data_IF_254645090468
#
_entry.id   IF_254645090468
#
_cell.length_a   1.000
_cell.length_b   1.000
_cell.length_c   1.000
_cell.angle_alpha   90.00
_cell.angle_beta   90.00
_cell.angle_gamma   90.00
#
_symmetry.space_group_name_H-M   'P 1'
#
loop_
_entity.id
_entity.type
_entity.pdbx_description
1 polymer ?
#
# COMPACT_ATOMS: atom_id res chain seq x y z
N UNK A 1 -25.77 -61.79 -31.73
CA UNK A 1 -24.94 -63.09 -30.92
C UNK A 1 -23.81 -62.88 -32.33
N UNK A 2 -22.43 -62.42 -31.06
CA UNK A 2 -21.85 -61.90 -29.96
C UNK A 2 -20.92 -61.16 -30.46
N UNK A 3 -20.73 -59.79 -29.29
CA UNK A 3 -19.83 -60.28 -28.24
C UNK A 3 -18.18 -60.18 -28.87
N UNK A 4 -17.40 -58.78 -28.83
CA UNK A 4 -16.03 -59.04 -28.17
C UNK A 4 -15.97 -57.64 -27.63
N UNK A 5 -15.94 -57.56 -26.31
CA UNK A 5 -14.97 -58.03 -25.59
C UNK A 5 -13.87 -57.01 -24.88
N UNK A 6 -14.25 -56.51 -24.00
CA UNK A 6 -12.97 -55.79 -23.05
C UNK A 6 -12.32 -56.56 -22.29
N UNK A 7 -11.06 -55.63 -22.00
CA UNK A 7 -9.98 -56.22 -21.50
C UNK A 7 -8.48 -56.23 -21.84
N UNK A 8 -7.58 -56.03 -21.33
CA UNK A 8 -6.74 -55.26 -20.32
C UNK A 8 -6.01 -54.71 -20.26
N UNK A 9 -4.80 -53.64 -19.97
CA UNK A 9 -3.16 -53.89 -19.45
C UNK A 9 -2.62 -52.62 -19.34
N UNK A 10 -2.15 -51.85 -18.24
CA UNK A 10 -1.19 -51.33 -18.90
C UNK A 10 -1.08 -49.79 -17.34
N UNK A 11 -0.63 -49.75 -16.83
CA UNK A 11 -0.20 -49.08 -15.73
C UNK A 11 0.64 -48.33 -16.20
N UNK A 12 0.33 -46.57 -14.83
CA UNK A 12 1.05 -45.54 -15.15
C UNK A 12 0.29 -44.27 -15.08
N UNK A 13 0.47 -43.45 -14.16
CA UNK A 13 -0.26 -42.20 -13.74
C UNK A 13 -0.81 -42.01 -12.58
N UNK A 14 0.50 -41.44 -11.47
CA UNK A 14 0.29 -40.68 -10.14
C UNK A 14 0.69 -39.20 -10.53
N UNK A 15 -0.32 -38.06 -10.66
CA UNK A 15 -0.18 -37.11 -10.87
C UNK A 15 -1.78 -36.00 -10.77
N UNK A 16 -1.65 -35.25 -9.89
CA UNK A 16 -2.72 -34.93 -9.19
C UNK A 16 -3.71 -33.91 -10.41
N UNK A 17 -4.92 -34.27 -10.23
CA UNK A 17 -5.49 -33.26 -10.92
C UNK A 17 -6.04 -32.12 -10.10
N UNK A 18 -5.25 -31.33 -9.36
CA UNK A 18 -5.26 -29.82 -9.27
C UNK A 18 -5.24 -28.88 -9.78
N UNK A 19 -6.28 -28.16 -10.07
CA UNK A 19 -6.55 -26.56 -10.42
C UNK A 19 -5.29 -25.69 -10.46
N UNK A 20 -5.10 -25.21 -11.31
CA UNK A 20 -3.72 -24.12 -11.71
C UNK A 20 -4.26 -23.06 -10.79
N UNK A 21 -3.75 -22.19 -9.61
CA UNK A 21 -3.41 -21.93 -8.96
C UNK A 21 -2.92 -20.12 -9.30
N UNK A 22 -3.97 -19.33 -10.06
CA UNK A 22 -4.02 -18.18 -10.47
C UNK A 22 -4.09 -16.82 -9.74
N UNK A 23 -2.98 -15.84 -9.31
CA UNK A 23 -2.62 -14.99 -8.56
C UNK A 23 -2.41 -13.77 -9.36
N UNK A 24 -3.61 -12.95 -9.63
CA UNK A 24 -3.37 -11.59 -9.68
C UNK A 24 -3.05 -10.05 -8.70
N UNK A 25 -1.93 -9.55 -9.02
CA UNK A 25 -1.20 -8.80 -8.21
C UNK A 25 -0.88 -7.50 -9.04
N UNK A 26 -0.73 -6.40 -8.25
CA UNK A 26 -0.24 -5.26 -9.10
C UNK A 26 1.55 -4.80 -8.81
N UNK A 27 2.45 -5.76 -8.00
CA UNK A 27 3.39 -5.54 -8.07
C UNK A 27 4.36 -5.72 -9.12
N UNK A 28 4.72 -4.41 -9.76
CA UNK A 28 5.49 -4.49 -10.92
C UNK A 28 6.62 -3.56 -10.63
N UNK A 29 7.93 -3.30 -11.54
CA UNK A 29 9.10 -2.66 -11.87
C UNK A 29 9.89 -2.56 -10.56
N UNK A 30 10.29 -1.23 -10.02
CA UNK A 30 11.07 -1.31 -9.17
C UNK A 30 10.19 -0.96 -7.74
N UNK A 31 8.73 -0.83 -8.02
CA UNK A 31 8.19 -0.64 -6.69
C UNK A 31 7.37 -2.26 -6.07
N UNK A 32 7.73 -3.16 -6.36
CA UNK A 32 7.54 -4.74 -5.70
C UNK A 32 7.89 -5.97 -6.60
N UNK A 33 8.22 -5.87 -7.99
CA UNK A 33 9.07 -6.77 -8.70
C UNK A 33 9.42 -8.36 -7.84
N UNK A 34 10.43 -7.27 -7.13
CA UNK A 34 11.46 -8.37 -6.46
C UNK A 34 10.77 -8.84 -5.01
N UNK A 35 10.11 -8.29 -4.27
CA UNK A 35 9.30 -8.26 -3.24
C UNK A 35 7.89 -9.83 -3.67
N UNK A 36 7.46 -9.94 -4.99
CA UNK A 36 6.62 -10.57 -5.45
C UNK A 36 7.63 -11.56 -6.20
N UNK A 37 8.77 -11.36 -6.30
CA UNK A 37 9.21 -12.43 -6.64
C UNK A 37 9.86 -13.65 -5.60
N UNK A 38 10.50 -12.76 -4.56
CA UNK A 38 10.87 -13.34 -3.34
C UNK A 38 9.81 -14.27 -2.72
N UNK A 39 8.30 -13.25 -3.35
CA UNK A 39 7.12 -14.19 -1.91
C UNK A 39 6.77 -15.12 -3.05
N UNK A 40 6.63 -15.81 -4.26
CA UNK A 40 6.23 -16.37 -4.87
C UNK A 40 7.11 -17.48 -5.44
N UNK A 41 8.59 -17.31 -5.28
CA UNK A 41 9.64 -18.28 -5.57
C UNK A 41 9.36 -19.05 -4.03
N UNK A 42 9.31 -18.07 -2.79
CA UNK A 42 9.46 -19.52 -1.51
C UNK A 42 8.22 -20.02 -2.01
N UNK A 43 6.51 -19.71 -1.86
CA UNK A 43 5.87 -20.73 -2.27
C UNK A 43 5.97 -21.51 -3.13
N UNK A 44 6.79 -21.80 -3.98
CA UNK A 44 6.92 -22.56 -5.26
C UNK A 44 8.11 -23.58 -4.67
N UNK A 45 8.60 -22.86 -3.54
CA UNK A 45 10.09 -24.10 -2.99
C UNK A 45 8.83 -24.96 -1.89
N UNK A 46 8.61 -24.48 -1.38
CA UNK A 46 7.32 -25.53 0.20
C UNK A 46 6.23 -25.74 -0.55
N UNK A 47 5.69 -25.79 -1.83
CA UNK A 47 4.86 -26.09 -2.44
C UNK A 47 4.76 -26.51 -3.74
N UNK A 48 6.06 -27.19 -4.22
CA UNK A 48 6.28 -27.58 -5.41
C UNK A 48 5.52 -28.61 -6.35
N UNK A 49 4.26 -28.98 -5.79
CA UNK A 49 3.32 -29.53 -6.15
C UNK A 49 1.88 -29.29 -6.66
N UNK A 50 2.27 -27.56 -6.38
CA UNK A 50 0.84 -26.79 -6.98
C UNK A 50 1.40 -26.30 -8.07
N UNK A 51 0.54 -26.14 -9.06
CA UNK A 51 0.92 -25.26 -10.10
C UNK A 51 0.49 -23.55 -10.05
N UNK A 52 1.52 -23.10 -9.97
CA UNK A 52 0.96 -21.22 -9.93
C UNK A 52 1.20 -20.79 -11.34
N UNK A 53 0.37 -19.67 -11.45
CA UNK A 53 -0.27 -18.72 -12.51
C UNK A 53 0.27 -17.50 -12.19
N UNK A 54 1.31 -17.05 -11.70
CA UNK A 54 1.39 -15.61 -11.30
C UNK A 54 1.31 -14.55 -12.39
N UNK A 55 0.07 -13.64 -12.30
CA UNK A 55 -0.41 -12.12 -12.96
C UNK A 55 -0.21 -11.05 -12.84
N UNK A 56 1.31 -10.89 -13.05
CA UNK A 56 1.15 -9.37 -12.66
C UNK A 56 0.75 -8.23 -13.59
N UNK A 57 -0.26 -7.35 -13.27
CA UNK A 57 -0.69 -6.30 -13.77
C UNK A 57 -0.31 -4.65 -13.31
N UNK A 58 0.43 -4.70 -14.13
CA UNK A 58 1.00 -3.15 -13.65
C UNK A 58 -0.29 -2.01 -13.87
N UNK A 59 0.09 -1.21 -13.05
CA UNK A 59 -0.44 0.09 -13.00
C UNK A 59 0.02 0.91 -11.52
N UNK A 60 -0.10 2.18 -11.29
CA UNK A 60 -0.23 3.14 -10.19
C UNK A 60 -1.33 3.04 -9.38
N UNK A 61 -1.42 2.41 -7.97
CA UNK A 61 -2.33 2.59 -7.05
C UNK A 61 -3.41 1.45 -7.63
N UNK A 62 -2.93 0.67 -7.93
CA UNK A 62 -4.02 -0.93 -8.06
C UNK A 62 -4.84 -0.62 -9.28
N UNK A 63 -4.92 0.31 -9.96
CA UNK A 63 -6.21 1.20 -10.93
C UNK A 63 -6.35 -0.14 -12.33
N UNK A 64 -5.49 -0.82 -12.48
CA UNK A 64 -5.80 -1.73 -13.40
C UNK A 64 -6.03 -2.74 -13.09
N UNK A 65 -5.49 -3.26 -11.96
CA UNK A 65 -5.52 -4.79 -11.39
C UNK A 65 -7.00 -4.46 -10.93
N UNK A 66 -7.67 -3.51 -9.75
CA UNK A 66 -8.79 -3.55 -10.22
C UNK A 66 -9.99 -3.67 -10.80
N UNK A 67 -9.79 -2.95 -12.16
CA UNK A 67 -10.60 -3.19 -13.27
C UNK A 67 -10.84 -3.80 -13.57
N UNK A 68 -9.42 -4.80 -13.72
CA UNK A 68 -9.18 -6.25 -14.45
C UNK A 68 -10.35 -7.39 -13.06
N UNK A 69 -10.29 -7.17 -12.27
CA UNK A 69 -10.63 -8.03 -10.74
C UNK A 69 -12.05 -7.96 -11.11
N UNK A 70 -12.45 -6.18 -11.29
CA UNK A 70 -14.23 -6.31 -11.16
C UNK A 70 -14.86 -6.97 -12.20
N UNK A 71 -14.01 -6.58 -13.60
CA UNK A 71 -14.37 -7.14 -15.14
C UNK A 71 -14.60 -8.46 -14.55
N UNK A 72 -13.79 -9.87 -14.01
CA UNK A 72 -13.25 -11.20 -14.02
C UNK A 72 -14.76 -11.17 -12.81
N UNK A 73 -15.04 -10.69 -12.00
CA UNK A 73 -16.21 -11.07 -11.08
C UNK A 73 -17.21 -10.76 -11.80
N UNK A 74 -17.36 -9.82 -12.17
CA UNK A 74 -18.81 -9.32 -12.86
C UNK A 74 -19.09 -10.59 -13.99
N UNK A 75 -18.11 -11.53 -14.77
CA UNK A 75 -18.15 -11.71 -15.86
C UNK A 75 -18.01 -13.57 -14.88
N UNK A 76 -18.62 -13.91 -14.03
CA UNK A 76 -17.87 -14.98 -13.30
C UNK A 76 -16.67 -16.05 -13.89
N UNK A 77 -15.71 -15.14 -13.75
CA UNK A 77 -14.40 -15.68 -14.56
C UNK A 77 -13.43 -15.34 -13.15
N UNK A 78 -13.56 -15.54 -11.89
CA UNK A 78 -12.51 -15.22 -10.71
C UNK A 78 -11.17 -15.46 -11.23
N UNK A 79 -10.25 -15.33 -10.52
CA UNK A 79 -8.98 -15.56 -10.45
C UNK A 79 -8.96 -16.98 -9.06
N UNK A 80 -7.75 -17.15 -8.62
CA UNK A 80 -8.28 -17.65 -7.32
C UNK A 80 -7.54 -17.03 -6.47
N UNK A 81 -7.02 -16.40 -6.52
CA UNK A 81 -6.89 -15.05 -5.45
C UNK A 81 -6.74 -14.08 -6.05
N UNK A 82 -6.09 -13.05 -5.55
CA UNK A 82 -5.74 -11.37 -6.03
C UNK A 82 -5.45 -10.59 -4.90
N UNK A 83 -4.41 -9.96 -5.35
CA UNK A 83 -3.84 -9.17 -4.06
C UNK A 83 -4.43 -8.21 -4.20
N UNK A 84 -5.23 -7.73 -3.26
CA UNK A 84 -5.99 -5.97 -2.77
C UNK A 84 -5.53 -5.50 -1.26
N UNK A 85 -6.45 -4.48 -1.43
CA UNK A 85 -6.29 -3.89 -0.28
C UNK A 85 -7.69 -4.55 0.84
N UNK A 86 -7.48 -4.80 2.03
CA UNK A 86 -8.43 -4.99 3.10
C UNK A 86 -9.24 -3.91 3.46
N UNK A 87 -10.15 -4.24 4.77
CA UNK A 87 -10.78 -2.87 5.11
C UNK A 87 -12.33 -2.58 4.47
N UNK A 88 -12.63 -0.86 4.37
CA UNK A 88 -14.04 -0.88 3.82
C UNK A 88 -13.69 -1.00 2.33
N UNK A 89 -12.62 -1.12 1.58
CA UNK A 89 -12.14 -1.63 0.76
C UNK A 89 -12.91 -2.79 -0.32
N UNK A 90 -12.54 -3.92 0.90
CA UNK A 90 -13.90 -5.08 0.63
C UNK A 90 -15.35 -5.01 0.01
N UNK A 91 -15.86 -3.74 0.29
CA UNK A 91 -17.42 -3.37 0.26
C UNK A 91 -17.66 -3.36 -1.47
N UNK A 92 -16.29 -2.71 -2.12
CA UNK A 92 -16.64 -2.62 -3.64
C UNK A 92 -16.70 -4.36 -4.11
N UNK A 93 -16.42 -5.41 -3.69
CA UNK A 93 -16.87 -6.71 -4.27
C UNK A 93 -17.94 -7.40 -3.16
N UNK A 94 -18.56 -6.49 -2.57
CA UNK A 94 -19.95 -7.51 -1.80
C UNK A 94 -20.59 -8.11 -2.26
N UNK A 95 -20.90 -9.69 -1.76
CA UNK A 95 -21.60 -10.72 -2.50
C UNK A 95 -20.70 -11.28 -3.50
N UNK A 96 -19.85 -10.66 -3.72
CA UNK A 96 -18.44 -11.94 -4.82
C UNK A 96 -17.49 -12.92 -3.86
N UNK A 97 -17.05 -12.32 -2.86
CA UNK A 97 -16.15 -12.66 -1.80
C UNK A 97 -16.67 -14.27 -0.87
N UNK A 98 -15.59 -14.89 -0.97
CA UNK A 98 -15.93 -16.21 0.13
C UNK A 98 -15.63 -16.31 1.26
N UNK A 99 -15.84 -16.57 2.03
CA UNK A 99 -15.56 -17.21 3.69
C UNK A 99 -14.56 -17.88 3.64
N UNK A 100 -12.95 -17.37 4.35
CA UNK A 100 -11.90 -18.65 4.34
C UNK A 100 -11.46 -18.76 5.88
N UNK A 101 -12.48 -18.53 7.16
CA UNK A 101 -12.64 -18.52 8.07
C UNK A 101 -11.86 -20.08 9.11
N UNK A 102 -12.56 -20.83 8.33
CA UNK A 102 -12.28 -22.17 9.20
C UNK A 102 -11.16 -23.15 8.14
N UNK A 103 -10.64 -22.83 6.89
CA UNK A 103 -10.22 -23.57 6.15
C UNK A 103 -8.43 -22.68 5.84
N UNK A 104 -8.31 -21.29 6.29
CA UNK A 104 -7.18 -20.91 6.46
C UNK A 104 -6.90 -20.19 7.46
N UNK A 105 -8.31 -19.34 8.01
CA UNK A 105 -7.62 -18.87 9.27
C UNK A 105 -7.72 -19.67 10.67
N UNK A 106 -8.55 -20.35 10.89
CA UNK A 106 -8.76 -21.21 11.79
C UNK A 106 -7.45 -22.15 12.18
N UNK A 107 -7.40 -22.62 10.74
CA UNK A 107 -6.42 -23.80 10.34
C UNK A 107 -4.96 -23.45 10.51
N UNK A 108 -4.41 -22.22 10.15
CA UNK A 108 -3.20 -21.25 10.29
C UNK A 108 -2.63 -20.72 11.68
N UNK A 109 -3.90 -20.65 12.36
CA UNK A 109 -3.84 -19.70 13.62
C UNK A 109 -3.85 -18.51 13.37
N UNK A 110 -4.07 -17.62 12.30
CA UNK A 110 -4.26 -16.37 11.50
C UNK A 110 -4.41 -15.28 12.57
N UNK A 111 -5.52 -15.68 13.57
CA UNK A 111 -6.02 -14.47 13.99
C UNK A 111 -5.14 -13.94 15.71
N UNK A 112 -4.33 -14.84 16.22
CA UNK A 112 -3.46 -15.04 17.16
C UNK A 112 -2.03 -14.14 16.80
N UNK A 113 -1.93 -15.03 15.65
CA UNK A 113 -1.15 -14.63 14.94
C UNK A 113 -0.47 -12.75 14.50
N UNK A 114 -1.35 -12.34 13.63
CA UNK A 114 -0.92 -10.36 13.53
C UNK A 114 -1.52 -10.32 14.31
N UNK A 115 -1.12 -8.73 14.15
CA UNK A 115 -1.59 -7.54 14.52
C UNK A 115 -2.81 -7.61 14.86
N UNK A 116 -4.12 -6.91 15.46
CA UNK A 116 -5.29 -7.17 15.55
C UNK A 116 -5.85 -5.66 14.33
N UNK A 117 -5.27 -5.00 14.42
CA UNK A 117 -5.73 -3.84 13.09
C UNK A 117 -5.65 -4.72 11.67
N UNK A 118 -4.23 -5.79 11.28
CA UNK A 118 -4.73 -6.51 10.51
C UNK A 118 -5.65 -7.49 10.04
N UNK A 119 -6.04 -8.49 11.48
CA UNK A 119 -7.00 -8.90 11.47
C UNK A 119 -8.58 -8.00 11.24
N UNK A 120 -8.70 -7.42 11.95
CA UNK A 120 -10.20 -6.50 12.05
C UNK A 120 -9.88 -6.34 10.01
N UNK A 121 -8.96 -5.43 9.41
CA UNK A 121 -9.34 -5.00 8.27
C UNK A 121 -10.01 -6.46 7.38
N UNK A 122 -9.21 -7.46 7.63
CA UNK A 122 -9.34 -8.66 6.62
C UNK A 122 -10.88 -9.48 6.74
N UNK A 123 -11.35 -9.26 8.11
CA UNK A 123 -12.79 -9.42 8.23
C UNK A 123 -13.85 -9.12 6.99
N UNK A 124 -15.13 -9.70 6.79
CA UNK A 124 -16.15 -9.10 5.59
C UNK A 124 -17.33 -10.34 5.72
N UNK A 125 -18.15 -9.37 6.05
CA UNK A 125 -19.47 -10.34 5.79
C UNK A 125 -19.65 -11.47 7.33
N UNK A 126 -18.58 -10.81 7.95
CA UNK A 126 -19.17 -11.91 9.50
C UNK A 126 -18.49 -13.04 9.00
N UNK A 127 -17.12 -13.30 8.21
CA UNK A 127 -16.15 -14.23 8.48
C UNK A 127 -14.67 -13.18 7.77
N UNK A 128 -14.06 -13.95 7.12
CA UNK A 128 -13.19 -13.04 6.56
C UNK A 128 -13.07 -13.73 5.29
N UNK A 129 -12.64 -12.95 4.31
CA UNK A 129 -12.31 -12.78 2.89
C UNK A 129 -10.85 -12.19 2.48
N UNK A 130 -10.13 -11.83 3.11
CA UNK A 130 -9.00 -11.66 2.98
C UNK A 130 -8.07 -12.13 3.80
N UNK A 131 -6.48 -12.41 3.81
CA UNK A 131 -5.12 -12.63 4.08
C UNK A 131 -4.28 -11.70 4.62
N UNK A 132 -3.26 -10.94 5.28
CA UNK A 132 -2.83 -10.19 5.02
C UNK A 132 -1.45 -10.34 4.82
N UNK A 133 -0.44 -9.48 4.12
CA UNK A 133 1.08 -9.53 3.31
C UNK A 133 1.90 -8.99 4.31
N UNK A 134 1.85 -7.54 4.47
CA UNK A 134 2.32 -6.66 4.89
C UNK A 134 1.73 -5.18 5.04
N UNK A 135 2.34 -4.00 5.94
CA UNK A 135 1.41 -3.20 6.12
C UNK A 135 2.86 -2.43 5.99
N UNK A 136 1.76 -1.37 5.56
CA UNK A 136 3.23 -0.17 4.63
C UNK A 136 2.89 1.29 5.52
N UNK A 137 3.76 2.28 5.79
CA UNK A 137 3.42 3.36 6.38
C UNK A 137 3.46 4.35 5.77
N UNK A 138 2.25 5.24 6.29
CA UNK A 138 1.37 6.44 5.20
C UNK A 138 2.24 7.84 5.46
N UNK A 139 2.90 7.77 6.54
CA UNK A 139 3.33 9.55 7.41
C UNK A 139 5.04 9.66 6.86
N UNK A 140 5.65 9.17 6.24
CA UNK A 140 7.18 8.98 5.48
C UNK A 140 7.33 10.67 4.82
N UNK A 141 8.28 11.31 5.05
CA UNK A 141 9.11 12.12 4.70
C UNK A 141 10.00 11.84 4.39
N UNK A 142 10.79 10.69 3.41
CA UNK A 142 11.88 10.53 2.79
C UNK A 142 12.47 11.63 2.54
N UNK A 143 14.19 11.82 2.32
CA UNK A 143 15.10 12.48 1.84
C UNK A 143 16.09 12.34 1.33
N UNK A 144 17.06 13.05 0.50
CA UNK A 144 18.16 12.71 0.18
C UNK A 144 19.11 13.43 0.88
N UNK A 145 19.84 12.68 1.60
CA UNK A 145 21.06 13.09 2.71
C UNK A 145 22.16 14.08 2.26
N UNK A 146 22.35 13.75 1.36
CA UNK A 146 23.59 15.10 0.54
C UNK A 146 22.73 16.34 0.28
N UNK A 147 22.23 16.11 -0.12
CA UNK A 147 20.77 17.42 -0.96
C UNK A 147 20.93 18.24 0.30
N UNK A 148 19.86 17.90 1.45
CA UNK A 148 19.17 18.22 3.14
C UNK A 148 20.37 18.84 3.48
N UNK A 149 21.72 18.12 3.28
CA UNK A 149 22.72 18.49 4.49
C UNK A 149 23.85 19.97 3.25
N UNK A 150 23.90 19.76 2.28
CA UNK A 150 24.00 20.97 1.40
C UNK A 150 23.15 21.95 1.45
N UNK A 151 21.65 22.17 1.79
CA UNK A 151 21.08 23.25 2.11
C UNK A 151 21.24 23.62 3.10
N UNK A 152 21.84 22.64 4.17
CA UNK A 152 22.00 23.05 5.52
C UNK A 152 21.06 22.70 6.27
N UNK A 153 19.59 22.07 6.08
CA UNK A 153 18.51 21.99 6.58
C UNK A 153 18.71 20.89 7.51
N UNK A 154 18.40 21.23 8.99
CA UNK A 154 18.70 19.69 10.08
C UNK A 154 17.02 18.84 10.11
N UNK A 155 17.07 18.51 9.72
CA UNK A 155 15.97 17.01 9.58
C UNK A 155 14.81 16.97 11.32
N UNK A 156 15.67 17.17 12.21
CA UNK A 156 15.78 17.49 13.46
C UNK A 156 14.43 18.63 13.78
N UNK A 157 14.72 19.47 12.89
CA UNK A 157 13.96 20.75 12.84
C UNK A 157 12.78 20.65 12.35
N UNK A 158 12.20 19.76 11.28
CA UNK A 158 10.84 19.45 10.95
C UNK A 158 9.97 18.94 11.79
N UNK A 159 9.32 19.58 12.75
CA UNK A 159 8.56 19.58 13.83
C UNK A 159 6.90 19.97 13.25
N UNK A 160 7.00 20.81 12.33
CA UNK A 160 5.23 20.73 11.76
C UNK A 160 5.91 21.17 10.33
N UNK A 161 4.27 21.38 10.03
CA UNK A 161 4.28 22.24 7.90
C UNK A 161 4.52 23.02 8.44
N UNK A 162 4.76 23.87 9.36
CA UNK A 162 5.58 25.55 8.53
C UNK A 162 7.32 25.22 8.57
N UNK A 163 7.41 24.23 9.78
CA UNK A 163 8.99 23.90 9.82
C UNK A 163 9.60 23.47 8.12
N UNK A 164 8.55 22.52 7.87
CA UNK A 164 8.48 21.73 6.21
C UNK A 164 8.68 22.77 5.62
N UNK A 165 7.60 23.52 4.99
CA UNK A 165 8.07 25.16 4.35
C UNK A 165 8.88 25.70 4.20
N UNK A 166 9.81 26.10 5.72
CA UNK A 166 11.13 26.98 5.62
C UNK A 166 11.92 25.96 5.07
N UNK A 167 11.79 24.68 5.43
CA UNK A 167 13.15 23.68 4.57
C UNK A 167 12.91 23.62 3.07
N UNK A 168 12.04 23.48 3.38
CA UNK A 168 11.45 23.79 1.18
C UNK A 168 12.17 25.26 0.89
N UNK A 169 11.78 26.11 1.31
CA UNK A 169 12.46 27.59 1.11
C UNK A 169 13.75 27.52 0.90
N UNK A 170 14.33 26.77 1.81
CA UNK A 170 15.81 26.66 2.29
C UNK A 170 16.48 25.91 1.05
N UNK A 171 15.92 24.67 0.77
CA UNK A 171 15.98 23.77 -0.19
C UNK A 171 16.11 24.63 -1.42
N UNK A 172 15.21 25.34 -1.89
CA UNK A 172 14.89 26.17 -2.99
C UNK A 172 16.05 27.18 -3.35
N UNK A 173 16.13 28.06 -2.34
CA UNK A 173 17.44 28.73 -2.09
C UNK A 173 19.13 28.60 -2.15
N UNK A 174 19.23 27.74 -1.53
CA UNK A 174 20.42 27.21 -1.21
C UNK A 174 21.05 25.87 -1.86
N UNK A 175 20.27 25.20 -3.09
CA UNK A 175 20.37 24.30 -4.13
C UNK A 175 19.67 24.21 -5.12
N UNK A 176 19.95 23.69 -6.08
CA UNK A 176 19.29 23.46 -7.36
C UNK A 176 18.40 22.03 -7.57
N UNK A 177 18.21 21.56 -6.33
CA UNK A 177 17.75 20.50 -6.48
C UNK A 177 15.85 20.62 -6.44
N UNK A 178 15.74 19.76 -6.92
CA UNK A 178 14.23 19.86 -6.26
C UNK A 178 13.22 20.06 -4.70
N UNK A 179 12.71 20.80 -3.97
CA UNK A 179 12.43 20.64 -2.61
C UNK A 179 11.58 19.50 -2.44
N UNK A 180 10.51 19.68 -3.44
CA UNK A 180 9.72 18.41 -2.79
C UNK A 180 9.79 17.43 -4.00
N UNK A 181 9.71 16.23 -4.52
CA UNK A 181 9.79 15.57 -5.56
C UNK A 181 8.07 15.14 -5.39
N UNK A 182 7.55 15.33 -6.37
CA UNK A 182 5.80 15.29 -6.70
C UNK A 182 5.52 14.61 -7.99
N UNK A 183 4.40 13.73 -7.98
CA UNK A 183 3.75 13.58 -9.02
C UNK A 183 2.08 13.74 -9.15
N UNK A 184 1.87 14.54 -9.85
CA UNK A 184 0.14 15.18 -9.15
C UNK A 184 -1.13 13.98 -9.64
N UNK A 185 -1.01 13.17 -9.25
CA UNK A 185 -1.69 11.75 -9.57
C UNK A 185 -2.59 12.29 -8.54
N UNK A 186 -4.26 11.86 -8.77
CA UNK A 186 -5.26 11.79 -7.86
C UNK A 186 -4.98 11.10 -6.64
N UNK A 187 -4.81 10.05 -6.58
CA UNK A 187 -4.38 9.52 -5.61
C UNK A 187 -3.22 9.94 -4.86
N UNK A 188 -2.05 10.42 -5.35
CA UNK A 188 -1.22 11.36 -4.41
C UNK A 188 -1.39 12.40 -3.86
N UNK A 189 -1.99 13.25 -4.45
CA UNK A 189 -2.92 14.34 -3.60
C UNK A 189 -3.61 14.38 -2.66
N UNK A 190 -4.78 13.30 -2.66
CA UNK A 190 -5.64 12.68 -1.85
C UNK A 190 -4.63 11.87 -0.51
N UNK A 191 -3.56 11.28 -0.92
CA UNK A 191 -2.73 10.77 0.00
C UNK A 191 -1.83 11.83 0.85
N UNK A 192 -1.49 12.99 0.51
CA UNK A 192 -0.17 13.97 0.89
C UNK A 192 -1.76 15.03 1.58
N UNK A 193 -3.02 15.47 1.18
CA UNK A 193 -4.30 16.05 1.71
C UNK A 193 -4.29 15.15 3.17
N UNK A 194 -4.61 13.69 3.35
CA UNK A 194 -4.55 13.25 4.59
C UNK A 194 -3.61 13.30 5.68
N UNK A 195 -2.32 13.06 5.00
CA UNK A 195 -0.79 13.19 6.28
C UNK A 195 -0.84 15.10 6.40
N UNK A 196 -1.81 15.81 5.41
CA UNK A 196 -1.37 17.63 5.91
C UNK A 196 -2.24 17.58 6.79
N UNK A 197 -3.70 16.46 6.64
CA UNK A 197 -4.61 17.01 7.71
C UNK A 197 -4.62 16.61 8.99
N UNK A 198 -3.55 15.29 9.17
CA UNK A 198 -3.07 14.94 10.49
C UNK A 198 -2.05 15.41 10.88
N UNK A 199 -0.92 15.96 10.70
CA UNK A 199 -0.24 17.29 10.82
C UNK A 199 -0.61 18.45 11.23
N UNK A 200 -1.88 19.27 10.85
CA UNK A 200 -2.25 20.41 11.08
C UNK A 200 -3.31 20.34 12.39
N UNK A 201 -4.07 19.00 12.32
CA UNK A 201 -5.33 18.54 13.15
C UNK A 201 -5.46 17.70 14.18
N UNK A 202 -4.19 16.57 13.60
CA UNK A 202 -4.11 15.37 14.20
C UNK A 202 -5.53 14.31 14.20
N UNK A 203 -5.08 13.51 15.16
CA UNK A 203 -6.18 12.11 14.44
C UNK A 203 -7.47 12.13 14.88
N UNK A 204 -7.81 12.49 15.83
CA UNK A 204 -9.44 12.80 16.18
C UNK A 204 -10.10 13.60 15.21
N UNK A 205 -9.32 14.72 14.84
CA UNK A 205 -9.94 15.64 13.34
C UNK A 205 -9.81 15.02 12.38
N UNK A 206 -8.79 14.08 12.08
CA UNK A 206 -8.63 13.04 10.45
C UNK A 206 -10.21 12.22 10.46
N UNK A 207 -10.04 11.63 11.98
CA UNK A 207 -10.98 10.57 12.00
C UNK A 207 -12.46 10.82 11.88
N UNK A 208 -12.58 12.24 12.33
CA UNK A 208 -14.00 12.45 12.50
C UNK A 208 -14.26 12.86 11.01
N UNK A 209 -13.32 13.28 10.18
CA UNK A 209 -13.77 13.45 8.82
C UNK A 209 -13.79 12.73 7.89
N UNK A 210 -13.52 11.44 8.21
CA UNK A 210 -13.34 9.83 7.27
C UNK A 210 -15.19 9.03 7.86
N UNK A 211 -15.03 9.63 9.03
CA UNK A 211 -16.75 9.32 9.94
C UNK A 211 -17.59 10.28 8.87
N UNK A 212 -17.54 11.38 7.88
CA UNK A 212 -18.46 12.30 7.47
C UNK A 212 -19.01 12.95 8.74
N UNK A 213 -18.62 13.04 9.78
CA UNK A 213 -18.00 14.72 10.70
C UNK A 213 -17.13 15.58 11.03
N UNK A 214 -16.50 15.68 9.59
CA UNK A 214 -15.29 16.18 9.59
C UNK A 214 -15.69 18.25 10.37
N UNK A 215 -14.56 19.08 10.58
CA UNK A 215 -14.73 20.57 10.23
C UNK A 215 -14.42 20.98 9.23
N UNK A 216 -15.27 21.48 8.85
CA UNK A 216 -14.93 22.42 7.39
C UNK A 216 -14.26 23.34 7.61
N UNK A 217 -13.84 24.17 8.53
CA UNK A 217 -12.45 25.02 8.58
C UNK A 217 -11.41 24.29 8.70
N UNK A 218 -11.26 23.15 9.36
CA UNK A 218 -9.75 21.95 9.10
C UNK A 218 -9.61 21.47 7.64
N UNK A 219 -10.71 21.36 7.18
CA UNK A 219 -10.55 20.51 5.48
C UNK A 219 -10.15 21.54 4.67
N UNK A 220 -10.61 22.92 5.08
CA UNK A 220 -10.20 24.15 4.22
C UNK A 220 -8.75 24.45 4.52
N UNK A 221 -8.14 24.55 6.23
CA UNK A 221 -6.59 24.75 5.94
C UNK A 221 -5.89 23.73 5.73
N UNK A 222 -6.34 22.58 5.41
CA UNK A 222 -5.21 21.79 5.08
C UNK A 222 -5.23 21.89 3.26
N UNK A 223 -6.94 21.83 2.75
CA UNK A 223 -5.74 22.56 1.25
C UNK A 223 -5.50 23.95 1.30
N UNK A 224 -5.73 24.89 1.66
CA UNK A 224 -4.37 26.04 1.62
C UNK A 224 -3.41 25.69 2.18
N UNK A 225 -2.91 24.83 3.07
CA UNK A 225 -1.26 24.19 3.14
C UNK A 225 -1.06 23.33 2.17
N UNK A 226 -1.82 22.42 1.48
CA UNK A 226 -1.33 21.45 0.46
C UNK A 226 -1.07 22.48 -0.57
N UNK A 227 -1.98 23.89 -0.87
CA UNK A 227 -1.68 24.61 -2.26
C UNK A 227 -0.51 24.96 -2.03
N UNK A 228 -0.05 25.71 -0.94
CA UNK A 228 1.22 26.10 -0.81
C UNK A 228 2.06 25.17 -0.79
N UNK A 229 1.84 24.10 -0.68
CA UNK A 229 3.53 23.00 -1.23
C UNK A 229 3.37 22.13 -2.22
N UNK A 230 2.29 22.60 -2.72
CA UNK A 230 2.10 21.98 -4.49
C UNK A 230 2.26 23.05 -5.47
N UNK A 231 2.25 24.27 -5.15
CA UNK A 231 1.93 25.61 -6.09
C UNK A 231 3.71 26.10 -5.95
N UNK A 232 3.89 25.94 -5.19
CA UNK A 232 5.51 26.26 -4.46
C UNK A 232 6.54 25.55 -4.45
N UNK A 233 6.80 24.15 -3.99
CA UNK A 233 7.67 23.89 -3.50
C UNK A 233 8.33 22.36 -4.56
N UNK A 234 6.95 21.82 -5.76
CA UNK A 234 7.50 20.91 -6.34
C UNK A 234 8.16 21.04 -7.76
N UNK A 235 8.28 19.84 -8.25
CA UNK A 235 9.06 19.96 -9.62
C UNK A 235 7.85 20.30 -10.65
N UNK A 236 8.86 21.33 -11.92
CA UNK A 236 7.67 21.69 -12.87
C UNK A 236 6.83 20.77 -13.96
N UNK A 237 7.25 19.67 -14.08
CA UNK A 237 6.75 18.61 -14.76
C UNK A 237 5.82 17.51 -13.97
N UNK A 238 5.43 17.70 -12.62
CA UNK A 238 4.47 17.19 -11.99
C UNK A 238 3.39 16.97 -12.26
N UNK A 239 2.74 17.20 -13.36
CA UNK A 239 1.19 16.90 -13.83
C UNK A 239 1.74 15.64 -15.13
N UNK A 240 2.52 15.46 -15.61
CA UNK A 240 2.85 14.56 -16.57
C UNK A 240 3.95 13.24 -16.13
N UNK A 241 4.59 13.52 -15.31
CA UNK A 241 5.52 13.02 -14.79
C UNK A 241 4.72 11.82 -13.68
N UNK A 242 5.54 10.34 -13.89
CA UNK A 242 5.20 9.17 -13.21
C UNK A 242 5.77 8.94 -11.62
N UNK A 243 5.00 8.87 -10.89
CA UNK A 243 5.92 8.58 -9.58
C UNK A 243 7.14 8.00 -9.03
N UNK A 244 7.10 6.76 -9.70
CA UNK A 244 8.18 6.12 -10.28
C UNK A 244 9.64 6.60 -10.40
N UNK A 245 9.38 8.25 -11.21
CA UNK A 245 10.30 8.85 -12.12
C UNK A 245 10.50 9.74 -11.46
N UNK A 246 9.56 10.35 -10.17
CA UNK A 246 10.06 11.18 -9.31
C UNK A 246 10.73 10.85 -8.10
N UNK A 247 10.35 9.50 -8.02
CA UNK A 247 11.22 8.90 -7.00
C UNK A 247 12.78 8.72 -7.13
N UNK A 248 13.01 8.09 -8.10
CA UNK A 248 14.35 7.80 -8.58
C UNK A 248 15.30 9.78 -8.70
N UNK A 249 14.13 10.77 -8.73
CA UNK A 249 15.45 12.21 -8.55
C UNK A 249 15.68 11.81 -6.79
N UNK A 250 15.05 11.46 -5.88
CA UNK A 250 15.72 11.18 -4.52
C UNK A 250 16.92 10.45 -4.95
N UNK A 251 16.97 9.18 -5.27
CA UNK A 251 17.84 8.32 -5.55
C UNK A 251 19.19 9.30 -5.99
N UNK A 252 18.63 9.92 -6.88
CA UNK A 252 19.86 10.72 -7.34
C UNK A 252 20.01 11.77 -7.20
N UNK A 253 20.09 12.41 -5.95
CA UNK A 253 19.66 13.48 -5.64
C UNK A 253 19.66 14.72 -6.48
N UNK A 254 18.63 14.64 -6.88
CA UNK A 254 17.98 15.98 -7.66
C UNK A 254 16.62 16.32 -7.43
N UNK A 255 16.19 15.62 -6.16
CA UNK A 255 15.39 16.24 -5.06
C UNK A 255 15.90 16.39 -4.08
N UNK A 256 15.32 16.41 -2.79
CA UNK A 256 15.84 16.60 -1.48
C UNK A 256 14.73 15.84 -0.84
N UNK A 257 13.55 16.02 -0.80
CA UNK A 257 12.37 15.57 -0.19
C UNK A 257 10.91 14.86 -0.55
N UNK A 258 10.79 13.60 -0.59
CA UNK A 258 9.14 12.87 -0.97
C UNK A 258 8.55 12.48 0.16
N UNK A 259 7.03 13.02 0.20
CA UNK A 259 6.37 12.17 0.75
C UNK A 259 5.38 11.11 0.32
N UNK A 260 5.82 9.77 0.57
CA UNK A 260 5.10 8.72 -0.24
C UNK A 260 5.06 7.65 1.24
N UNK A 261 4.48 6.56 1.03
CA UNK A 261 4.66 5.71 1.81
C UNK A 261 5.82 4.60 1.49
N UNK A 262 6.30 3.95 2.02
CA UNK A 262 7.09 3.06 2.64
C UNK A 262 7.52 2.57 1.27
N UNK A 263 6.77 2.08 0.70
CA UNK A 263 7.08 1.07 -0.87
C UNK A 263 8.47 1.91 -0.89
N UNK A 264 8.56 3.24 -1.06
CA UNK A 264 9.57 4.10 -2.00
C UNK A 264 11.00 3.33 -1.38
N UNK A 265 10.67 2.92 -0.08
CA UNK A 265 12.03 2.61 0.63
C UNK A 265 12.50 1.38 0.14
N UNK A 266 11.44 0.24 -0.23
CA UNK A 266 11.93 -0.77 -1.09
C UNK A 266 12.93 -0.31 -2.51
N UNK A 267 12.44 0.03 -2.92
CA UNK A 267 12.92 0.91 -4.49
C UNK A 267 14.62 1.27 -3.70
N UNK A 268 14.43 2.05 -2.27
CA UNK A 268 16.01 2.34 -2.14
C UNK A 268 16.46 1.33 -2.09
N UNK A 269 16.19 0.52 -1.26
CA UNK A 269 16.47 -1.40 -0.58
C UNK A 269 17.75 -2.23 -1.93
N UNK A 270 16.54 -2.17 -3.03
CA UNK A 270 16.77 -2.82 -4.08
C UNK A 270 17.75 -2.24 -4.70
N UNK A 271 18.00 -0.95 -4.87
CA UNK A 271 19.03 -0.59 -5.83
C UNK A 271 20.39 -0.26 -4.95
N UNK A 272 20.07 -0.84 -3.62
CA UNK A 272 21.36 -0.70 -2.53
C UNK A 272 21.70 0.27 -2.00
N UNK A 273 20.84 1.26 -1.95
CA UNK A 273 21.21 2.53 -1.11
C UNK A 273 21.29 2.45 0.26
N UNK A 274 22.57 3.04 0.76
CA UNK A 274 22.37 2.80 2.38
C UNK A 274 21.51 3.70 3.15
N UNK A 275 21.22 3.30 3.97
CA UNK A 275 19.84 3.57 5.10
C UNK A 275 21.04 4.63 6.04
N UNK A 276 20.54 5.83 6.66
CA UNK A 276 21.35 6.65 7.45
C UNK A 276 22.44 7.26 6.98
N UNK A 277 22.56 6.90 5.14
CA UNK A 277 24.04 7.33 4.55
C UNK A 277 23.83 8.13 3.51
N UNK A 278 22.83 7.64 2.49
CA UNK A 278 22.59 8.16 1.35
C UNK A 278 20.95 9.17 1.23
N UNK A 279 20.13 8.34 2.08
CA UNK A 279 18.88 8.04 2.39
C UNK A 279 18.22 8.43 3.92
N UNK A 280 17.28 9.00 3.62
CA UNK A 280 16.72 8.59 5.52
C UNK A 280 15.47 9.28 5.57
N UNK A 281 14.33 9.05 6.77
CA UNK A 281 13.15 9.78 6.95
C UNK A 281 12.65 9.75 8.33
N UNK A 282 12.32 11.14 8.02
CA UNK A 282 11.29 11.43 9.08
C UNK A 282 10.11 11.21 9.32
N UNK A 283 9.24 10.94 10.09
CA UNK A 283 7.89 11.37 10.21
C UNK A 283 7.35 12.82 9.30
N UNK A 284 5.90 12.56 8.46
CA UNK A 284 5.54 13.93 7.86
C UNK A 284 5.36 15.04 9.28
N UNK A 285 5.96 15.83 9.05
CA UNK A 285 6.04 16.92 10.18
C UNK A 285 4.65 17.18 11.27
N UNK A 286 4.62 17.29 12.59
CA UNK A 286 3.85 16.67 13.29
C UNK A 286 2.52 15.43 13.32
N UNK A 287 3.27 14.91 12.40
CA UNK A 287 2.85 13.26 12.87
C UNK A 287 3.24 12.24 13.92
N UNK A 288 4.37 12.44 14.63
CA UNK A 288 4.94 12.03 15.50
C UNK A 288 4.26 10.92 16.45
N UNK A 289 4.61 9.81 16.91
CA UNK A 289 3.60 8.71 17.83
C UNK A 289 2.72 8.14 16.70
N UNK A 290 2.45 8.64 15.44
CA UNK A 290 0.74 8.40 14.48
C UNK A 290 2.09 6.81 13.25
N UNK A 291 1.64 6.10 13.00
CA UNK A 291 1.72 5.24 12.18
C UNK A 291 0.57 5.28 11.35
N UNK A 292 0.72 6.12 9.57
CA UNK A 292 -0.91 5.59 8.87
C UNK A 292 -0.77 4.36 8.35
N UNK A 293 -1.69 3.67 8.62
CA UNK A 293 -2.06 2.41 8.11
C UNK A 293 -2.75 2.30 7.15
N UNK A 294 -1.74 1.31 6.34
CA UNK A 294 -2.22 0.89 5.13
C UNK A 294 -1.52 -0.77 5.40
N UNK A 295 -2.43 -1.61 4.10
CA UNK A 295 -2.21 -3.31 4.76
C UNK A 295 -2.39 -3.58 3.02
N UNK A 296 -2.01 -4.41 2.55
CA UNK A 296 -1.72 -5.29 1.40
C UNK A 296 -2.33 -6.65 1.78
N UNK A 297 -2.84 -6.88 1.07
CA UNK A 297 -3.57 -8.96 1.14
C UNK A 297 -3.97 -9.61 0.11
N UNK A 298 -3.99 -10.48 0.49
CA UNK A 298 -4.72 -11.55 -0.64
C UNK A 298 -6.37 -11.32 -0.67
N UNK A 299 -7.15 -11.41 -1.65
CA UNK A 299 -8.44 -11.64 -1.19
C UNK A 299 -8.67 -12.51 -1.87
N UNK A 300 -10.05 -13.59 -1.15
CA UNK A 300 -10.66 -14.79 -1.83
C UNK A 300 -11.81 -14.45 -2.44
N UNK A 301 -12.15 -14.58 -3.76
CA UNK A 301 -13.20 -15.04 -4.46
C UNK A 301 -14.07 -16.07 -4.11
N UNK A 302 -15.36 -16.18 -4.06
CA UNK A 302 -16.64 -16.99 -3.72
C UNK A 302 -16.81 -18.39 -4.48
N UNK A 303 -16.66 -18.00 -5.99
CA UNK A 303 -16.26 -18.77 -7.16
C UNK A 303 -15.43 -19.30 -7.13
N UNK A 304 -14.66 -19.37 -6.36
CA UNK A 304 -13.15 -19.81 -6.43
C UNK A 304 -12.78 -21.00 -7.62
N UNK A 305 -11.79 -21.08 -9.02
CA UNK A 305 -11.65 -21.97 -9.52
C UNK A 305 -10.74 -23.08 -8.62
N UNK A 306 -9.92 -22.73 -7.97
CA UNK A 306 -8.77 -23.74 -6.99
C UNK A 306 -9.31 -23.65 -5.47
N UNK A 307 -9.99 -23.83 -4.54
CA UNK A 307 -10.25 -23.50 -3.53
C UNK A 307 -9.30 -24.42 -2.68
N UNK A 308 -8.70 -25.40 -3.03
CA UNK A 308 -7.75 -26.33 -1.77
C UNK A 308 -6.73 -25.70 -2.35
N UNK A 309 -5.99 -25.32 -3.41
CA UNK A 309 -4.79 -24.74 -3.61
C UNK A 309 -4.57 -23.42 -3.09
N UNK A 310 -5.86 -22.61 -3.34
CA UNK A 310 -5.81 -20.95 -2.72
C UNK A 310 -5.92 -20.88 -1.33
N UNK A 311 -6.52 -21.96 -0.82
CA UNK A 311 -6.25 -22.15 1.10
C UNK A 311 -4.89 -22.43 1.40
N UNK A 312 -3.89 -23.14 0.63
CA UNK A 312 -3.02 -23.69 1.17
C UNK A 312 -2.17 -22.25 0.69
N UNK A 313 -2.31 -21.53 -0.54
CA UNK A 313 -1.28 -20.60 -0.42
C UNK A 313 -1.96 -18.92 0.81
N UNK A 314 -3.34 -19.12 0.82
CA UNK A 314 -3.47 -18.20 1.77
C UNK A 314 -2.65 -18.05 3.16
N UNK A 315 -2.64 -19.73 3.74
CA UNK A 315 -2.06 -19.98 4.73
C UNK A 315 -0.87 -19.62 4.83
N UNK A 316 0.27 -19.90 3.55
CA UNK A 316 1.50 -19.58 3.54
C UNK A 316 1.68 -17.80 3.46
N UNK A 317 0.80 -17.12 2.91
CA UNK A 317 0.72 -16.04 2.84
C UNK A 317 1.14 -15.36 4.42
N UNK A 318 0.01 -15.53 4.62
CA UNK A 318 0.05 -15.28 6.54
C UNK A 318 0.83 -15.72 7.41
N UNK A 319 1.91 -16.94 7.11
CA UNK A 319 2.71 -17.20 7.61
C UNK A 319 4.08 -16.43 7.30
N UNK A 320 4.88 -17.12 8.59
CA UNK A 320 6.32 -16.20 8.76
C UNK A 320 7.09 -16.26 7.28
N UNK A 321 7.33 -17.50 6.74
CA UNK A 321 8.01 -17.53 5.30
C UNK A 321 7.48 -16.60 4.40
N UNK A 322 6.36 -16.60 3.88
CA UNK A 322 5.79 -15.51 3.39
C UNK A 322 6.05 -13.96 3.93
N UNK A 323 6.18 -13.34 4.83
CA UNK A 323 5.74 -12.62 5.42
C UNK A 323 7.43 -12.50 5.48
N UNK A 324 8.38 -12.86 5.83
CA UNK A 324 9.61 -12.98 5.74
C UNK A 324 10.12 -12.31 4.32
N UNK A 325 9.57 -13.29 3.11
CA UNK A 325 9.95 -13.03 2.09
C UNK A 325 9.74 -11.77 1.00
N UNK A 326 8.30 -11.79 1.35
CA UNK A 326 7.68 -10.48 0.94
C UNK A 326 8.44 -8.87 1.16
N UNK A 327 8.34 -9.07 3.00
CA UNK A 327 8.67 -7.77 3.53
C UNK A 327 9.79 -6.87 3.71
N UNK A 328 10.79 -8.02 3.34
CA UNK A 328 12.30 -7.61 3.08
C UNK A 328 13.00 -6.59 1.80
N UNK A 329 12.05 -6.76 0.72
CA UNK A 329 12.16 -5.94 -0.47
C UNK A 329 11.18 -5.13 -0.74
N UNK A 330 10.01 -5.20 0.00
CA UNK A 330 8.81 -4.36 -0.36
C UNK A 330 8.82 -2.96 0.02
N UNK A 331 9.70 -2.85 1.65
CA UNK A 331 9.73 -1.49 2.55
C UNK A 331 8.45 -1.75 2.84
N UNK A 332 7.47 -2.94 3.20
CA UNK A 332 6.53 -2.59 3.92
C UNK A 332 6.93 -3.78 5.55
N UNK A 333 6.21 -3.59 6.24
CA UNK A 333 6.46 -4.52 7.64
C UNK A 333 6.05 -5.98 7.77
N UNK A 334 6.02 -6.63 8.48
CA UNK A 334 5.17 -7.47 8.88
C UNK A 334 3.82 -7.24 9.05
N UNK A 335 2.82 -8.12 8.87
CA UNK A 335 1.54 -7.92 9.88
C UNK A 335 1.66 -8.76 10.83
N UNK A 336 2.46 -9.97 10.68
CA UNK A 336 2.94 -10.99 12.23
C UNK A 336 3.39 -10.76 13.57
N UNK A 337 2.96 -10.51 14.43
CA UNK A 337 3.73 -10.06 16.19
C UNK A 337 5.19 -10.23 16.02
N UNK A 338 5.36 -11.42 15.85
CA UNK A 338 6.57 -12.57 16.60
C UNK A 338 7.66 -12.61 15.25
N UNK A 339 7.79 -11.56 14.28
CA UNK A 339 8.64 -12.30 12.82
C UNK A 339 10.17 -12.12 13.30
N UNK A 340 11.23 -12.82 13.17
CA UNK A 340 12.42 -12.86 13.15
C UNK A 340 12.83 -11.57 12.30
N UNK A 341 13.83 -10.15 12.64
CA UNK A 341 13.93 -9.46 12.03
C UNK A 341 15.59 -9.34 11.51
N UNK A 342 15.92 -10.27 11.52
CA UNK A 342 17.36 -11.11 10.58
C UNK A 342 17.67 -10.61 9.53
N UNK A 343 16.21 -10.87 8.66
CA UNK A 343 16.89 -10.73 7.42
C UNK A 343 16.41 -8.81 7.01
N UNK A 344 15.76 -8.35 8.00
CA UNK A 344 15.23 -6.76 7.77
C UNK A 344 16.74 -6.05 8.12
N UNK A 345 16.70 -5.26 7.15
CA UNK A 345 17.57 -3.98 7.10
C UNK A 345 17.21 -3.16 8.22
N UNK A 346 18.09 -1.96 8.78
CA UNK A 346 17.16 -1.20 9.89
C UNK A 346 16.75 -0.46 9.47
N UNK A 347 16.14 0.34 8.48
CA UNK A 347 15.36 1.11 8.05
C UNK A 347 13.74 -0.06 8.53
N UNK A 348 13.59 -1.08 8.16
CA UNK A 348 12.45 -1.88 7.98
C UNK A 348 12.59 -2.60 10.02
N UNK A 349 13.51 -2.71 10.75
CA UNK A 349 13.85 -2.63 12.00
C UNK A 349 13.46 -1.75 12.67
N UNK A 350 13.53 -0.79 12.71
CA UNK A 350 12.97 1.09 12.86
C UNK A 350 11.32 0.73 12.72
N UNK A 351 10.76 0.21 11.75
CA UNK A 351 9.64 0.88 11.72
C UNK A 351 8.80 -0.42 11.95
N UNK A 352 9.41 -1.43 12.31
CA UNK A 352 8.55 -2.76 13.18
C UNK A 352 8.58 -1.83 14.13
N UNK A 353 9.74 -1.24 15.26
CA UNK A 353 9.31 -0.87 16.28
C UNK A 353 8.86 0.26 16.81
N UNK A 354 8.76 1.11 15.82
CA UNK A 354 7.32 2.49 15.10
C UNK A 354 6.06 1.97 15.23
N UNK A 355 5.92 0.46 15.16
CA UNK A 355 4.50 0.47 14.75
C UNK A 355 3.81 -0.11 16.34
N UNK A 356 4.73 -1.00 16.24
CA UNK A 356 4.44 -1.56 17.79
C UNK A 356 4.64 -0.55 18.82
N UNK A 357 4.92 0.60 18.81
CA UNK A 357 5.19 2.01 19.95
C UNK A 357 4.25 2.85 19.70
N UNK A 358 3.37 2.82 17.94
CA UNK A 358 2.66 3.94 17.62
C UNK A 358 1.48 4.30 19.03
N UNK A 359 1.22 5.09 18.96
CA UNK A 359 0.10 5.49 19.92
C UNK A 359 -1.25 5.50 19.06
N UNK A 360 -1.25 5.87 17.57
CA UNK A 360 -2.64 6.15 16.67
C UNK A 360 -1.78 5.56 15.58
N UNK A 361 -2.96 4.77 14.95
CA UNK A 361 -3.16 4.42 13.52
C UNK A 361 -4.21 4.43 12.95
N UNK A 362 -3.89 5.73 12.41
CA UNK A 362 -5.18 6.39 11.07
C UNK A 362 -5.21 5.25 9.86
N UNK A 363 -6.06 4.87 10.03
CA UNK A 363 -6.15 4.12 8.49
C UNK A 363 -6.35 5.26 7.27
N UNK A 364 -5.47 4.66 6.26
CA UNK A 364 -5.26 5.50 4.77
C UNK A 364 -6.80 5.92 3.77
N UNK A 365 -6.67 7.03 3.64
CA UNK A 365 -7.57 7.73 2.70
C UNK A 365 -7.88 7.39 1.30
N UNK A 366 -6.40 7.09 1.21
CA UNK A 366 -6.08 6.90 -0.89
C UNK A 366 -5.41 5.44 -1.01
N UNK A 367 -5.69 4.56 0.07
CA UNK A 367 -5.04 3.19 -0.05
C UNK A 367 -6.34 2.08 0.64
N UNK A 368 -7.57 2.49 0.37
CA UNK A 368 -8.55 1.24 0.42
C UNK A 368 -8.67 1.54 1.94
N UNK A 369 -8.10 1.38 3.33
CA UNK A 369 -8.62 1.20 4.28
C UNK A 369 -9.70 2.46 4.96
N UNK A 370 -9.35 3.28 4.72
CA UNK A 370 -10.57 4.24 5.59
C UNK A 370 -11.60 4.35 5.07
N UNK A 371 -11.92 4.06 3.56
CA UNK A 371 -13.75 4.85 3.46
C UNK A 371 -13.81 4.07 2.13
N UNK A 372 -14.73 3.04 1.54
CA UNK A 372 -15.29 2.67 0.37
C UNK A 372 -14.43 3.14 -0.66
N UNK A 373 -14.31 2.09 -1.61
CA UNK A 373 -13.53 2.39 -2.87
C UNK A 373 -14.36 3.81 -3.89
N UNK A 374 -15.54 3.92 -3.33
CA UNK A 374 -16.67 4.92 -4.19
C UNK A 374 -16.13 6.03 -3.51
N UNK A 375 -16.67 6.25 -2.26
CA UNK A 375 -16.09 7.79 -1.68
C UNK A 375 -14.52 7.97 -1.98
N UNK A 376 -13.90 6.93 -2.26
CA UNK A 376 -12.41 7.01 -2.51
C UNK A 376 -12.33 8.29 -3.51
N UNK A 377 -12.89 7.11 -4.53
CA UNK A 377 -12.80 7.80 -6.00
C UNK A 377 -13.66 8.90 -6.39
N UNK A 378 -14.33 9.24 -5.65
CA UNK A 378 -15.62 10.55 -5.49
C UNK A 378 -14.35 11.67 -5.16
N UNK A 379 -13.57 11.55 -3.97
CA UNK A 379 -12.45 12.35 -3.51
C UNK A 379 -11.73 12.44 -4.90
N UNK A 380 -10.80 11.68 -5.12
CA UNK A 380 -10.14 11.84 -5.88
C UNK A 380 -10.34 12.78 -7.20
N UNK A 381 -12.02 12.54 -7.91
CA UNK A 381 -12.44 13.35 -8.65
C UNK A 381 -12.32 14.48 -8.27
N UNK A 382 -12.94 14.85 -7.19
CA UNK A 382 -12.94 16.42 -6.77
C UNK A 382 -11.54 16.86 -6.61
N UNK A 383 -10.36 16.44 -6.44
CA UNK A 383 -9.23 16.67 -6.36
C UNK A 383 -8.90 16.74 -8.12
N UNK A 384 -9.15 16.11 -8.92
CA UNK A 384 -9.13 16.27 -9.70
C UNK A 384 -9.43 17.75 -11.01
N UNK A 385 -10.69 17.72 -10.59
CA UNK A 385 -11.81 18.98 -10.97
C UNK A 385 -11.32 20.17 -10.66
N UNK A 386 -11.15 19.92 -9.08
CA UNK A 386 -10.46 21.55 -8.47
C UNK A 386 -9.24 21.64 -7.75
N UNK A 387 -8.25 20.53 -8.30
CA UNK A 387 -7.02 20.82 -6.99
C UNK A 387 -5.95 20.20 -7.85
N UNK A 388 -6.11 19.82 -8.64
CA UNK A 388 -5.00 19.69 -9.26
C UNK A 388 -3.94 20.68 -10.38
N UNK A 389 -5.53 21.49 -11.59
CA UNK A 389 -5.16 22.52 -11.60
C UNK A 389 -6.71 23.09 -12.75
N UNK A 390 -6.99 23.86 -11.80
CA UNK A 390 -6.43 25.18 -11.22
C UNK A 390 -6.52 24.42 -9.66
N UNK A 391 -5.91 25.25 -9.09
CA UNK A 391 -6.23 24.96 -6.99
C UNK A 391 -7.41 25.89 -6.86
N UNK A 392 -8.52 25.29 -6.80
CA UNK A 392 -9.64 25.75 -5.97
C UNK A 392 -9.84 25.53 -4.74
N UNK A 393 -9.71 26.12 -3.67
CA UNK A 393 -9.49 25.97 -2.19
C UNK A 393 -10.80 25.71 -1.56
N UNK A 394 -11.82 26.63 -2.28
CA UNK A 394 -13.18 26.68 -2.27
C UNK A 394 -14.00 25.56 -2.05
N UNK A 395 -13.85 25.37 -3.45
CA UNK A 395 -14.50 24.11 -4.61
C UNK A 395 -14.17 23.08 -3.66
N UNK A 396 -12.80 22.75 -3.37
CA UNK A 396 -12.07 21.20 -2.80
C UNK A 396 -12.79 20.60 -1.56
N UNK A 397 -12.71 22.11 -0.82
CA UNK A 397 -13.76 21.70 0.61
C UNK A 397 -14.96 21.70 0.55
N UNK A 398 -15.40 22.10 -0.08
CA UNK A 398 -17.26 22.04 -0.29
C UNK A 398 -17.12 20.65 -0.68
N UNK A 399 -16.18 19.66 -1.96
CA UNK A 399 -16.19 18.91 -2.50
C UNK A 399 -16.24 17.33 -1.47
N UNK A 400 -14.94 18.07 -0.77
CA UNK A 400 -14.60 16.66 0.38
C UNK A 400 -15.74 16.96 1.31
N UNK A 401 -16.62 17.86 1.81
CA UNK A 401 -17.56 18.18 2.88
C UNK A 401 -18.55 17.00 2.46
N UNK A 402 -18.80 17.32 1.39
CA UNK A 402 -20.24 16.35 0.59
C UNK A 402 -20.29 15.31 -0.02
N UNK A 403 -18.53 14.89 -0.06
CA UNK A 403 -18.37 13.04 -0.44
C UNK A 403 -18.58 12.26 1.11
N UNK A 404 -17.70 12.90 2.08
CA UNK A 404 -17.42 12.00 2.91
C UNK A 404 -18.15 12.21 3.96
#
# INVERSE_FOLDING_TARGET
MGLSGCLSGGEGGSGGDGNTLEILHGWTGGDGAEAAEALFGAFEEEHSDIELDENPIGGGGNQSLDQTVANRLQSNDPPSSFAGWPGANLQQYEGVLGDIEEDVWNEANLQDAHAPEAVEACQFDGGFSAVPIGSHRMNDLFYNIEVVEQAGVDPASLTDVNALIDALDTVSTETEATPMAFALAPWGILQTWAVTMLSEHGFDAYTNFIEGNGDEAAVRSTFETLGELLGNYINADAASVDFTEVNQRIMNGDAAFIHQGNWVAGAYINEGLEYGAEWDAVRFPGTDGMYGLHIDSFIYPGENPSPEETATFMRFAGGEAAQVAFNQYKGSIPTRQEVPTDEFNQYLTDTIEDFQNAEQKPPTLAHGLAVPQSTQSELEGVLNDNFADPFDVDAATQGFMDTV
#
